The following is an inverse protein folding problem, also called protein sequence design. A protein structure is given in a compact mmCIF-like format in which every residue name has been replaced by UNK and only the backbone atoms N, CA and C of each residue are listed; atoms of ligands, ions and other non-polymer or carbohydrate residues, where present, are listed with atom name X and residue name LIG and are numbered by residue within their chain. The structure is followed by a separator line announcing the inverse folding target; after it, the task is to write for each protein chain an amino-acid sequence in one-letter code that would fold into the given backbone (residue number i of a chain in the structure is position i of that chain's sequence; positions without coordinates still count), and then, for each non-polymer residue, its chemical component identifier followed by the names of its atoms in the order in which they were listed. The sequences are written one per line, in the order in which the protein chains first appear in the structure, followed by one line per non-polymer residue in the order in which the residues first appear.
data_IF_018252282033
#
_entry.id   IF_018252282033
#
_cell.length_a   1.000
_cell.length_b   1.000
_cell.length_c   1.000
_cell.angle_alpha   90.00
_cell.angle_beta   90.00
_cell.angle_gamma   90.00
#
_symmetry.space_group_name_H-M   'P 1'
#
loop_
_entity.id
_entity.type
_entity.pdbx_description
1 polymer ?
#
# COMPACT_ATOMS: atom_id res chain seq x y z
N UNK A 1 -31.23 -7.29 -37.10
CA UNK A 1 -29.54 -7.82 -37.11
C UNK A 1 -29.13 -6.16 -36.52
N UNK A 2 -28.83 -5.93 -35.75
CA UNK A 2 -28.44 -4.24 -35.52
C UNK A 2 -26.54 -4.65 -34.71
N UNK A 3 -25.93 -4.28 -35.96
CA UNK A 3 -25.05 -3.64 -35.74
C UNK A 3 -24.08 -3.20 -33.87
N UNK A 4 -23.16 -3.65 -34.13
CA UNK A 4 -21.77 -3.27 -33.25
C UNK A 4 -22.07 -2.06 -32.56
N UNK A 5 -22.22 -1.21 -31.50
CA UNK A 5 -21.51 -0.16 -30.97
C UNK A 5 -20.62 -0.28 -30.05
N UNK A 6 -19.53 -0.02 -30.18
CA UNK A 6 -18.31 1.35 -29.51
C UNK A 6 -17.89 0.59 -28.36
N UNK A 7 -17.09 -0.15 -27.96
CA UNK A 7 -16.07 0.53 -27.07
C UNK A 7 -15.98 1.98 -26.83
N UNK A 8 -16.79 2.50 -25.85
CA UNK A 8 -16.67 3.32 -25.44
C UNK A 8 -16.98 3.71 -23.86
N UNK A 9 -16.59 3.25 -22.97
CA UNK A 9 -16.63 3.78 -21.15
C UNK A 9 -16.46 4.81 -20.85
N UNK A 10 -17.01 5.63 -21.69
CA UNK A 10 -16.79 7.41 -21.01
C UNK A 10 -16.87 7.16 -19.36
N UNK A 11 -15.33 7.51 -19.00
CA UNK A 11 -16.05 7.37 -17.58
C UNK A 11 -17.45 8.69 -17.56
N UNK A 12 -17.87 8.67 -16.82
CA UNK A 12 -18.74 9.94 -15.83
C UNK A 12 -18.10 10.42 -14.88
N UNK A 13 -17.29 11.22 -14.87
CA UNK A 13 -16.52 11.45 -13.62
C UNK A 13 -17.67 12.27 -12.83
N UNK A 14 -18.24 11.94 -11.83
CA UNK A 14 -19.21 12.33 -10.95
C UNK A 14 -18.03 13.45 -9.96
N UNK A 15 -18.43 14.78 -9.78
CA UNK A 15 -17.46 15.68 -9.07
C UNK A 15 -17.50 15.63 -8.02
N UNK A 16 -18.11 14.35 -6.92
CA UNK A 16 -17.97 13.75 -5.85
C UNK A 16 -17.32 12.85 -5.24
N UNK A 17 -16.71 12.10 -6.25
CA UNK A 17 -15.61 10.95 -5.57
C UNK A 17 -13.87 11.68 -5.66
N UNK A 18 -13.91 12.66 -4.72
CA UNK A 18 -12.33 13.06 -4.13
C UNK A 18 -11.57 12.55 -2.86
N UNK A 19 -12.67 11.29 -2.57
CA UNK A 19 -11.78 10.60 -1.59
C UNK A 19 -10.45 9.66 -1.54
N UNK A 20 -9.51 9.99 -0.51
CA UNK A 20 -8.56 9.46 -0.17
C UNK A 20 -8.31 8.31 -1.39
N UNK A 21 -9.45 7.29 -1.23
CA UNK A 21 -9.62 5.71 -2.01
C UNK A 21 -9.26 5.93 -3.09
N UNK A 22 -10.13 6.87 -3.43
CA UNK A 22 -9.89 7.33 -5.34
C UNK A 22 -8.57 7.83 -5.83
N UNK A 23 -8.37 8.46 -5.06
CA UNK A 23 -6.94 8.69 -5.96
C UNK A 23 -5.65 7.53 -5.66
N UNK A 24 -6.15 6.95 -4.60
CA UNK A 24 -4.99 6.13 -4.02
C UNK A 24 -4.98 4.76 -5.23
N UNK A 25 -6.75 4.24 -6.06
CA UNK A 25 -6.88 3.65 -6.87
C UNK A 25 -6.54 4.13 -7.99
N UNK A 26 -6.70 5.37 -8.39
CA UNK A 26 -6.26 5.97 -9.93
C UNK A 26 -4.85 5.66 -10.18
N UNK A 27 -4.08 6.56 -8.98
CA UNK A 27 -2.67 6.08 -8.78
C UNK A 27 -1.93 4.41 -9.25
N UNK A 28 -2.79 3.62 -8.19
CA UNK A 28 -2.35 1.95 -8.60
C UNK A 28 -2.28 1.96 -10.52
N UNK A 29 -3.69 2.56 -10.65
CA UNK A 29 -3.66 2.09 -12.22
C UNK A 29 -2.93 2.82 -13.17
N UNK A 30 -2.60 4.03 -12.77
CA UNK A 30 -1.95 4.94 -13.85
C UNK A 30 0.25 4.97 -13.39
N UNK A 31 0.19 5.17 -12.14
CA UNK A 31 1.83 4.52 -11.65
C UNK A 31 2.33 3.24 -11.66
N UNK A 32 1.94 2.36 -12.02
CA UNK A 32 2.27 0.58 -11.76
C UNK A 32 3.71 0.66 -12.04
N UNK A 33 4.42 -0.06 -11.51
CA UNK A 33 5.86 -0.29 -11.46
C UNK A 33 6.85 1.15 -11.46
N UNK A 34 6.14 2.40 -11.36
CA UNK A 34 7.09 3.61 -10.98
C UNK A 34 6.83 4.25 -10.60
N UNK A 35 5.68 3.70 -9.71
CA UNK A 35 5.91 4.50 -8.01
C UNK A 35 6.22 3.13 -7.31
N UNK A 36 6.45 3.42 -6.06
CA UNK A 36 6.77 2.39 -4.98
C UNK A 36 5.51 2.43 -3.90
N UNK A 37 4.73 1.57 -4.65
CA UNK A 37 3.34 1.47 -3.74
C UNK A 37 3.33 1.64 -2.36
N UNK A 38 3.97 0.39 -1.84
CA UNK A 38 4.58 0.46 -0.38
C UNK A 38 4.15 2.10 0.40
N UNK A 39 5.40 2.72 -0.43
CA UNK A 39 5.91 4.10 0.45
C UNK A 39 4.57 4.59 0.95
N UNK A 40 3.38 5.03 -0.69
CA UNK A 40 2.80 5.84 -0.54
C UNK A 40 1.55 5.14 0.43
N UNK A 41 1.14 4.34 0.50
CA UNK A 41 0.21 3.40 1.37
C UNK A 41 0.34 3.32 2.98
N UNK A 42 2.37 3.39 3.09
CA UNK A 42 2.59 3.73 4.34
C UNK A 42 2.31 5.25 4.94
N UNK A 43 2.37 6.24 3.85
CA UNK A 43 2.58 7.54 3.91
C UNK A 43 0.76 8.12 4.30
N UNK A 44 0.14 7.48 3.47
CA UNK A 44 -1.81 7.64 4.35
C UNK A 44 -1.96 6.83 5.31
N UNK A 45 -1.27 5.93 5.78
CA UNK A 45 -1.88 4.97 6.62
C UNK A 45 -2.41 3.86 6.29
N UNK A 46 -2.98 3.52 5.02
CA UNK A 46 -3.28 2.64 4.84
C UNK A 46 -3.12 1.28 4.33
N UNK A 47 -2.21 0.94 4.06
CA UNK A 47 -1.05 -0.07 3.80
C UNK A 47 -1.76 -1.68 4.55
N UNK A 48 -1.78 -2.03 6.17
CA UNK A 48 -2.25 -3.09 5.82
C UNK A 48 -4.47 -3.06 5.54
N UNK A 49 -4.66 -2.11 5.77
CA UNK A 49 -6.10 -2.09 5.20
C UNK A 49 -6.45 -2.64 4.00
N UNK A 50 -5.63 -2.31 2.57
CA UNK A 50 -5.63 -2.38 0.97
C UNK A 50 -4.91 -3.84 1.12
N UNK A 51 -3.76 -3.97 1.96
CA UNK A 51 -3.24 -4.93 1.91
C UNK A 51 -4.13 -6.67 2.01
N UNK A 52 -5.34 -6.55 2.82
CA UNK A 52 -6.39 -7.33 3.64
C UNK A 52 -7.04 -7.52 2.22
N UNK A 53 -7.77 -6.51 1.58
CA UNK A 53 -8.54 -6.45 0.09
C UNK A 53 -7.74 -7.30 -0.85
N UNK A 54 -6.74 -7.25 -0.96
CA UNK A 54 -5.43 -7.87 -2.09
C UNK A 54 -4.96 -9.07 -1.98
N UNK A 55 -6.11 -9.94 -1.60
CA UNK A 55 -6.38 -11.45 -1.17
C UNK A 55 -7.12 -12.07 -2.68
N UNK A 56 -6.72 -12.11 -3.72
CA UNK A 56 -7.17 -12.42 -4.49
C UNK A 56 -6.53 -14.15 -4.95
N UNK A 57 -7.89 -14.76 -5.11
CA UNK A 57 -7.97 -16.05 -4.56
C UNK A 57 -7.29 -16.92 -5.38
N UNK A 58 -6.24 -16.69 -6.65
CA UNK A 58 -5.82 -17.25 -7.56
C UNK A 58 -4.69 -17.29 -6.90
N UNK A 59 -3.63 -16.88 -5.91
CA UNK A 59 -2.86 -16.72 -5.08
C UNK A 59 -2.77 -17.91 -4.06
N UNK A 60 -2.64 -18.89 -4.10
CA UNK A 60 -2.74 -19.86 -2.41
C UNK A 60 -1.73 -19.06 -1.54
N UNK A 61 -2.24 -18.55 -0.94
CA UNK A 61 -1.77 -18.49 0.43
C UNK A 61 -2.08 -17.22 1.52
N UNK A 62 -2.98 -17.74 2.18
CA UNK A 62 -3.40 -16.36 3.63
C UNK A 62 -1.67 -15.38 3.58
N UNK A 63 -2.48 -13.95 3.31
CA UNK A 63 -1.42 -12.56 3.47
C UNK A 63 -1.15 -12.74 5.11
N UNK A 64 0.09 -13.64 5.54
CA UNK A 64 0.43 -13.78 6.65
C UNK A 64 1.14 -12.00 6.95
N UNK A 65 1.29 -11.83 8.77
CA UNK A 65 2.72 -10.60 8.54
C UNK A 65 1.56 -9.27 8.68
N UNK A 66 0.41 -8.97 8.77
CA UNK A 66 -0.18 -7.70 8.81
C UNK A 66 -0.47 -7.39 9.87
N UNK A 67 0.47 -6.87 10.81
CA UNK A 67 0.65 -6.35 12.01
C UNK A 67 0.89 -5.07 11.74
N UNK A 68 0.38 -4.14 12.62
CA UNK A 68 0.27 -2.79 12.93
C UNK A 68 2.31 -2.00 12.64
N UNK A 69 3.37 -3.30 12.93
CA UNK A 69 4.62 -3.09 12.86
C UNK A 69 5.13 -2.54 11.78
N UNK A 70 4.36 -3.38 11.08
CA UNK A 70 5.21 -3.26 9.60
C UNK A 70 5.35 -1.74 8.47
N UNK A 71 4.38 -0.74 9.79
CA UNK A 71 4.35 0.14 9.15
C UNK A 71 5.99 0.87 9.33
N UNK A 72 6.79 0.25 9.68
CA UNK A 72 8.17 1.04 10.25
C UNK A 72 9.11 -0.31 10.00
N UNK A 73 9.90 -0.35 9.18
CA UNK A 73 10.80 -0.77 9.43
C UNK A 73 11.57 -0.97 10.30
N UNK A 74 12.58 -2.17 10.78
CA UNK A 74 13.25 -2.26 12.10
C UNK A 74 14.59 -1.25 11.72
N UNK A 75 15.09 -0.44 12.97
CA UNK A 75 16.44 -0.26 12.93
C UNK A 75 17.76 -1.09 12.75
N UNK A 76 18.74 -1.10 11.87
CA UNK A 76 19.43 -1.93 11.50
C UNK A 76 19.98 -2.61 12.98
N UNK A 77 20.25 -3.56 13.28
CA UNK A 77 21.20 -4.05 14.28
C UNK A 77 22.68 -3.39 14.23
N UNK A 78 23.27 -3.50 13.42
CA UNK A 78 24.82 -2.84 13.40
C UNK A 78 25.13 -1.22 13.91
N UNK A 79 23.47 -0.13 13.32
CA UNK A 79 23.35 1.37 13.93
C UNK A 79 23.02 1.16 15.28
N UNK A 80 22.13 0.28 15.97
CA UNK A 80 22.36 0.42 17.25
C UNK A 80 23.24 -0.08 18.46
N UNK A 81 24.20 -1.55 17.77
CA UNK A 81 25.56 -1.52 18.53
C UNK A 81 26.68 -0.67 18.45
N UNK A 82 26.75 0.10 17.06
CA UNK A 82 27.63 0.97 17.38
C UNK A 82 27.17 2.56 18.02
N UNK A 83 26.45 2.31 18.43
CA UNK A 83 26.18 3.55 19.27
C UNK A 83 26.41 2.97 21.30
N UNK A 84 27.59 3.52 21.31
CA UNK A 84 27.88 3.12 22.68
C UNK A 84 27.48 3.90 23.87
N UNK A 85 27.17 5.10 23.35
CA UNK A 85 26.85 6.52 24.54
C UNK A 85 25.74 6.58 24.85
N UNK A 86 24.58 5.98 23.98
CA UNK A 86 23.23 6.49 23.89
C UNK A 86 21.97 4.79 23.75
N UNK A 87 21.83 4.24 24.48
CA UNK A 87 20.81 2.72 24.41
C UNK A 87 19.67 3.52 23.49
N UNK A 88 19.69 2.88 22.10
CA UNK A 88 18.92 2.90 21.22
C UNK A 88 17.53 2.08 21.07
N UNK A 89 16.17 1.92 21.89
CA UNK A 89 15.11 0.98 21.47
C UNK A 89 14.59 1.30 19.45
N UNK A 90 14.19 -0.15 19.14
CA UNK A 90 13.86 -0.76 18.48
C UNK A 90 12.86 0.40 18.02
N UNK A 91 12.33 0.27 17.08
CA UNK A 91 10.98 0.80 16.13
C UNK A 91 9.59 -0.07 16.79
N UNK A 92 8.51 0.60 17.27
CA UNK A 92 7.64 -0.72 18.09
C UNK A 92 7.55 -1.66 17.49
N UNK A 93 7.41 -2.79 18.61
CA UNK A 93 7.32 -4.39 18.31
C UNK A 93 9.03 -5.11 18.13
N UNK A 94 9.74 -4.54 17.22
CA UNK A 94 10.78 -4.76 16.76
C UNK A 94 11.73 -4.98 18.41
N UNK A 95 12.37 -5.98 18.30
CA UNK A 95 13.18 -6.84 19.42
C UNK A 95 14.51 -7.12 18.86
#
# INVERSE_FOLDING_TARGET
MKTSRHIFLVFLFSIGLKTLDFILDERAREMFAEENRRLTLMRTGTLIERAKINTDSSIKGTISGLNPRINLLPIPLSEIQRNKDVKWENNPGYN
#
